data_IF_546889502002
#
_entry.id   IF_546889502002
#
_cell.length_a   1.000
_cell.length_b   1.000
_cell.length_c   1.000
_cell.angle_alpha   90.00
_cell.angle_beta   90.00
_cell.angle_gamma   90.00
#
_symmetry.space_group_name_H-M   'P 1'
#
loop_
_entity.id
_entity.type
_entity.pdbx_description
1 polymer ?
#
# COMPACT_ATOMS: atom_id res chain seq x y z
N UNK A 1 21.53 9.80 -1.75
CA UNK A 1 21.29 10.62 -3.36
C UNK A 1 20.12 11.05 -3.26
N UNK A 2 19.51 11.58 -4.25
CA UNK A 2 18.14 11.95 -4.72
C UNK A 2 18.21 10.72 -6.19
N UNK A 3 17.38 9.97 -6.44
CA UNK A 3 17.05 9.08 -8.21
C UNK A 3 15.86 8.92 -8.13
N UNK A 4 15.83 9.56 -9.93
CA UNK A 4 14.45 10.32 -10.49
C UNK A 4 14.22 8.52 -10.88
N UNK A 5 13.41 7.86 -11.09
CA UNK A 5 13.29 6.74 -12.02
C UNK A 5 11.60 7.37 -13.12
N UNK A 6 11.86 7.47 -14.14
CA UNK A 6 11.11 7.53 -15.22
C UNK A 6 11.28 6.95 -16.85
N UNK A 7 10.06 7.00 -16.66
CA UNK A 7 9.58 6.27 -18.33
C UNK A 7 9.59 7.98 -19.37
N UNK A 8 9.40 7.45 -20.47
CA UNK A 8 9.65 8.77 -20.92
C UNK A 8 8.41 9.20 -22.33
N UNK A 9 7.51 9.80 -22.35
CA UNK A 9 6.27 10.13 -22.82
C UNK A 9 6.61 10.68 -23.84
N UNK A 10 5.33 11.01 -24.69
CA UNK A 10 5.00 12.22 -26.20
C UNK A 10 5.42 13.29 -25.37
N UNK A 11 4.85 13.58 -24.39
CA UNK A 11 4.91 15.54 -24.03
C UNK A 11 6.54 15.68 -23.20
N UNK A 12 7.28 14.37 -23.26
CA UNK A 12 9.04 15.15 -22.90
C UNK A 12 9.82 15.12 -24.02
N UNK A 13 11.01 15.47 -24.16
CA UNK A 13 11.41 16.66 -22.77
C UNK A 13 10.38 17.94 -22.66
N UNK A 14 9.91 18.87 -23.75
CA UNK A 14 9.52 19.96 -23.80
C UNK A 14 7.85 19.57 -24.73
N UNK A 15 6.94 20.48 -24.37
CA UNK A 15 5.96 20.24 -25.47
C UNK A 15 5.11 22.15 -24.69
N UNK A 16 4.40 21.85 -26.25
CA UNK A 16 3.66 23.46 -25.79
C UNK A 16 4.36 24.51 -25.06
N UNK A 17 5.93 24.72 -25.14
CA UNK A 17 6.09 25.91 -24.56
C UNK A 17 6.17 25.44 -23.22
N UNK A 18 6.36 24.09 -22.59
CA UNK A 18 6.33 23.85 -21.32
C UNK A 18 7.47 22.86 -21.00
N UNK A 19 7.99 22.46 -20.04
CA UNK A 19 8.31 21.53 -19.18
C UNK A 19 7.35 20.16 -19.55
N UNK A 20 8.34 18.89 -20.12
CA UNK A 20 7.67 17.52 -19.80
C UNK A 20 7.58 17.25 -18.42
N UNK A 21 6.53 16.20 -18.26
CA UNK A 21 6.92 15.58 -16.83
C UNK A 21 8.40 15.27 -16.04
N UNK A 22 8.66 14.82 -16.98
CA UNK A 22 10.05 13.90 -16.61
C UNK A 22 11.35 15.42 -16.40
N UNK A 23 11.35 16.69 -17.38
CA UNK A 23 12.53 17.51 -17.12
C UNK A 23 11.54 18.28 -16.03
N UNK A 24 10.27 18.50 -15.92
CA UNK A 24 9.80 19.36 -14.58
C UNK A 24 10.27 18.69 -13.11
N UNK A 25 10.05 17.47 -13.26
CA UNK A 25 10.12 17.08 -11.76
C UNK A 25 12.02 16.82 -11.91
N UNK A 26 12.71 17.13 -12.61
CA UNK A 26 14.09 16.89 -12.85
C UNK A 26 14.44 18.83 -12.25
N UNK A 27 13.87 19.52 -12.52
CA UNK A 27 13.48 20.94 -12.23
C UNK A 27 13.80 21.69 -11.06
N UNK A 28 12.66 20.64 -10.34
CA UNK A 28 12.41 20.76 -8.77
C UNK A 28 12.89 19.87 -8.08
N UNK A 29 12.94 19.25 -8.59
CA UNK A 29 13.52 17.95 -7.22
C UNK A 29 15.26 17.77 -7.46
N UNK A 30 15.36 18.39 -8.29
CA UNK A 30 17.30 18.13 -8.98
C UNK A 30 17.93 16.87 -7.85
N UNK A 31 17.32 15.39 -8.53
CA UNK A 31 18.46 14.25 -8.46
C UNK A 31 19.66 14.71 -9.03
N UNK A 32 20.34 13.28 -7.92
CA UNK A 32 21.64 12.90 -8.11
C UNK A 32 22.01 12.77 -9.62
N UNK A 33 20.85 11.77 -9.81
CA UNK A 33 20.53 10.65 -10.70
C UNK A 33 19.39 10.47 -11.12
N UNK A 34 19.37 10.19 -12.81
CA UNK A 34 18.03 9.81 -13.64
C UNK A 34 17.90 8.77 -14.19
N UNK A 35 17.63 7.97 -13.88
CA UNK A 35 16.86 6.25 -14.52
C UNK A 35 16.45 6.81 -15.60
N UNK A 36 16.48 6.55 -16.98
CA UNK A 36 15.31 6.91 -17.79
C UNK A 36 15.09 5.84 -18.50
N UNK A 37 13.81 5.23 -18.57
CA UNK A 37 13.38 4.29 -19.48
C UNK A 37 12.77 4.61 -20.78
N UNK A 38 13.54 4.38 -21.76
CA UNK A 38 12.73 4.20 -23.11
C UNK A 38 11.53 3.08 -23.85
N UNK A 39 10.60 3.18 -24.38
CA UNK A 39 9.96 2.12 -25.33
C UNK A 39 10.56 2.39 -26.29
N UNK A 40 10.08 1.85 -27.92
CA UNK A 40 10.42 1.63 -28.74
C UNK A 40 10.17 2.65 -29.50
N UNK A 41 9.04 3.78 -29.83
CA UNK A 41 8.51 4.44 -30.00
C UNK A 41 9.18 5.72 -29.28
N UNK A 42 9.82 5.64 -28.25
CA UNK A 42 10.28 7.33 -27.84
C UNK A 42 12.14 7.16 -27.81
N UNK A 43 12.78 5.99 -28.16
CA UNK A 43 13.95 6.01 -28.22
C UNK A 43 14.40 6.69 -28.81
N UNK A 44 14.10 7.95 -29.87
CA UNK A 44 14.53 8.47 -30.76
C UNK A 44 14.91 10.25 -30.27
N UNK A 45 13.99 10.30 -28.88
CA UNK A 45 14.22 11.18 -28.20
C UNK A 45 15.34 11.54 -26.87
N UNK A 46 16.47 10.37 -27.53
CA UNK A 46 17.70 10.35 -25.93
C UNK A 46 17.99 11.99 -25.88
N UNK A 47 18.91 12.07 -27.46
CA UNK A 47 19.62 13.35 -27.18
C UNK A 47 18.63 14.62 -26.95
N UNK A 48 17.47 14.90 -27.40
CA UNK A 48 16.65 16.10 -27.09
C UNK A 48 16.29 15.60 -25.44
N UNK A 49 16.39 14.68 -24.71
CA UNK A 49 15.80 14.89 -23.62
C UNK A 49 17.32 14.96 -22.59
N UNK A 50 18.64 14.77 -22.93
CA UNK A 50 20.04 14.87 -22.48
C UNK A 50 20.16 16.68 -22.58
N UNK A 51 20.16 16.54 -24.26
CA UNK A 51 20.30 18.61 -23.99
C UNK A 51 19.24 18.94 -22.84
N UNK A 52 17.68 18.70 -23.39
CA UNK A 52 16.84 19.33 -22.30
C UNK A 52 16.99 19.39 -20.81
N UNK A 53 17.70 18.33 -20.20
CA UNK A 53 18.26 18.04 -18.65
C UNK A 53 19.90 19.16 -18.45
N UNK A 54 20.43 18.57 -19.48
CA UNK A 54 21.59 20.05 -18.50
C UNK A 54 21.72 21.54 -19.46
N UNK A 55 19.91 21.59 -19.93
CA UNK A 55 19.58 23.37 -19.94
C UNK A 55 19.20 23.65 -18.93
N UNK A 56 18.85 22.87 -17.76
CA UNK A 56 18.24 23.44 -16.63
C UNK A 56 18.77 24.48 -15.71
N UNK A 57 20.13 24.02 -15.80
CA UNK A 57 20.97 24.93 -14.89
C UNK A 57 22.27 24.47 -15.04
N UNK A 58 23.31 25.95 -15.81
CA UNK A 58 25.11 25.19 -16.48
C UNK A 58 25.62 24.62 -15.03
N UNK A 59 25.18 24.52 -13.65
CA UNK A 59 25.76 24.04 -12.10
C UNK A 59 25.01 22.65 -11.57
N UNK A 60 23.84 22.01 -12.54
CA UNK A 60 23.30 21.21 -12.91
C UNK A 60 23.66 19.76 -13.47
N UNK A 61 24.66 18.89 -13.13
CA UNK A 61 24.68 17.97 -13.88
C UNK A 61 24.84 16.60 -13.09
N UNK A 62 23.71 15.94 -13.25
CA UNK A 62 23.18 14.50 -12.71
C UNK A 62 23.76 13.34 -13.34
N UNK A 63 23.90 12.58 -12.86
CA UNK A 63 24.07 11.36 -13.43
C UNK A 63 22.76 10.55 -14.83
N UNK A 64 23.12 10.76 -15.60
CA UNK A 64 21.60 10.44 -16.49
C UNK A 64 22.31 8.75 -16.69
N UNK A 65 21.51 7.80 -16.78
CA UNK A 65 21.70 6.09 -16.83
C UNK A 65 20.46 6.36 -17.78
N UNK A 66 20.42 5.32 -19.05
CA UNK A 66 19.49 5.71 -20.27
C UNK A 66 19.40 3.60 -19.61
N UNK A 67 18.73 3.48 -19.18
CA UNK A 67 17.99 1.73 -18.64
C UNK A 67 18.17 1.37 -20.23
N UNK A 68 19.51 -0.21 -20.03
CA UNK A 68 19.40 -1.23 -20.98
C UNK A 68 17.92 -1.54 -22.15
N UNK A 69 16.96 -1.69 -21.38
CA UNK A 69 15.77 -2.25 -21.57
C UNK A 69 15.19 -1.21 -22.27
N UNK A 70 15.03 -1.39 -23.31
CA UNK A 70 13.84 -0.78 -24.53
C UNK A 70 12.72 -2.05 -24.30
N UNK A 71 11.41 -0.93 -23.81
CA UNK A 71 10.17 -1.79 -24.18
C UNK A 71 9.41 -1.61 -25.23
N UNK A 72 9.36 -3.19 -25.89
CA UNK A 72 8.97 -3.16 -27.27
C UNK A 72 6.87 -2.61 -27.24
N UNK A 73 6.35 -1.95 -28.03
CA UNK A 73 5.39 -1.13 -28.50
C UNK A 73 4.35 -2.19 -27.85
N UNK A 74 4.70 -3.84 -28.19
CA UNK A 74 3.36 -4.23 -27.85
C UNK A 74 3.61 -5.28 -26.15
N UNK A 75 4.38 -4.60 -25.71
CA UNK A 75 4.31 -4.64 -24.59
C UNK A 75 3.54 -3.54 -23.05
N UNK A 76 4.25 -2.08 -23.75
CA UNK A 76 3.83 -1.16 -23.56
C UNK A 76 2.16 -0.69 -22.73
N UNK A 77 1.39 -1.82 -23.50
CA UNK A 77 0.18 -1.66 -22.77
C UNK A 77 -0.62 -2.84 -21.90
N UNK A 78 0.76 -3.90 -21.80
CA UNK A 78 -0.04 -5.40 -20.94
C UNK A 78 0.70 -4.47 -19.63
N UNK A 79 -0.48 -4.43 -18.13
CA UNK A 79 0.15 -3.89 -17.13
C UNK A 79 1.47 -4.56 -16.15
N UNK A 80 0.80 -6.45 -16.54
CA UNK A 80 1.72 -7.42 -15.32
C UNK A 80 3.42 -7.25 -15.61
N UNK A 81 3.31 -7.30 -17.19
CA UNK A 81 4.96 -6.85 -17.78
C UNK A 81 5.98 -5.35 -17.83
N UNK A 82 4.61 -4.35 -18.05
CA UNK A 82 5.05 -3.19 -17.23
C UNK A 82 5.40 -3.09 -15.68
N UNK A 83 4.66 -3.93 -14.51
CA UNK A 83 5.04 -4.19 -13.59
C UNK A 83 6.01 -4.77 -13.23
N UNK A 84 6.25 -6.20 -13.53
CA UNK A 84 7.58 -6.97 -13.43
C UNK A 84 8.64 -6.28 -13.71
N UNK A 85 8.84 -5.62 -14.95
CA UNK A 85 9.74 -4.82 -15.85
C UNK A 85 10.73 -3.27 -14.49
N UNK A 86 9.18 -2.66 -14.36
CA UNK A 86 9.79 -1.16 -13.34
C UNK A 86 10.29 -2.05 -11.64
N UNK A 87 9.12 -3.04 -11.18
CA UNK A 87 9.98 -3.96 -10.34
C UNK A 87 10.79 -4.17 -10.08
N UNK A 88 11.59 -4.67 -11.28
CA UNK A 88 12.98 -5.23 -11.52
C UNK A 88 13.69 -4.18 -11.28
N UNK A 89 13.57 -2.82 -11.89
CA UNK A 89 14.20 -2.12 -12.44
C UNK A 89 14.47 -0.83 -11.25
N UNK A 90 13.48 -0.74 -10.56
CA UNK A 90 13.23 0.00 -9.20
C UNK A 90 14.24 -1.27 -8.11
N UNK A 91 14.29 -2.26 -7.93
CA UNK A 91 15.10 -3.28 -7.29
C UNK A 91 16.66 -2.92 -8.01
N UNK A 92 17.12 -2.86 -9.32
CA UNK A 92 18.23 -2.96 -9.54
C UNK A 92 18.83 -1.04 -8.58
N UNK A 93 18.39 -0.27 -8.60
CA UNK A 93 19.12 0.97 -8.12
C UNK A 93 18.31 1.28 -7.14
N UNK A 94 17.51 0.84 -6.21
CA UNK A 94 17.47 0.86 -4.78
C UNK A 94 18.39 0.81 -3.56
N UNK A 95 18.70 1.63 -3.17
CA UNK A 95 19.20 1.40 -1.68
C UNK A 95 18.57 2.33 -0.84
N UNK A 96 18.58 1.47 0.62
CA UNK A 96 17.73 2.05 2.15
C UNK A 96 18.19 3.93 2.31
N UNK A 97 19.14 3.69 1.76
CA UNK A 97 20.23 5.39 2.31
C UNK A 97 19.79 6.43 1.06
N UNK A 98 18.84 6.30 -0.35
CA UNK A 98 19.16 6.74 -0.81
C UNK A 98 17.12 7.37 -1.34
N UNK A 99 16.57 8.31 -1.59
CA UNK A 99 15.56 9.24 -1.53
C UNK A 99 14.98 8.98 -3.16
N UNK A 100 13.76 7.98 -3.50
CA UNK A 100 14.00 7.75 -4.46
C UNK A 100 12.90 8.81 -4.96
N UNK A 101 12.20 8.84 -6.52
CA UNK A 101 11.03 9.51 -7.01
C UNK A 101 10.97 9.18 -8.92
N UNK A 102 9.62 8.72 -8.31
CA UNK A 102 8.60 7.85 -9.08
C UNK A 102 8.06 9.28 -10.11
N UNK A 103 8.21 9.18 -11.84
CA UNK A 103 7.58 10.08 -12.44
C UNK A 103 6.26 9.40 -12.83
N UNK A 104 4.78 9.89 -12.04
CA UNK A 104 3.72 9.19 -12.66
C UNK A 104 2.97 10.15 -14.13
N UNK A 105 3.60 11.10 -14.21
CA UNK A 105 2.90 11.41 -15.43
C UNK A 105 3.39 11.45 -16.81
N UNK A 106 4.57 10.58 -16.89
CA UNK A 106 5.18 10.30 -18.17
C UNK A 106 4.39 8.72 -19.00
N UNK A 107 4.45 8.72 -20.33
CA UNK A 107 4.38 7.48 -20.99
C UNK A 107 3.00 6.67 -20.46
N UNK A 108 2.92 5.72 -21.31
CA UNK A 108 1.39 4.69 -21.08
C UNK A 108 0.86 4.98 -20.00
N UNK A 109 -0.78 4.69 -19.73
CA UNK A 109 -1.17 4.28 -17.99
C UNK A 109 -0.65 3.05 -17.80
N UNK A 110 -0.56 1.91 -18.06
CA UNK A 110 -0.24 1.10 -18.08
C UNK A 110 0.97 1.19 -16.90
N UNK A 111 2.30 1.58 -17.73
CA UNK A 111 3.26 2.15 -16.92
C UNK A 111 2.82 3.43 -15.72
N UNK A 112 2.68 3.84 -15.94
CA UNK A 112 1.79 4.47 -14.84
C UNK A 112 1.52 4.22 -13.74
N UNK A 113 0.12 3.67 -14.11
CA UNK A 113 -0.46 2.52 -12.83
C UNK A 113 0.39 1.78 -12.40
N UNK A 114 1.54 0.72 -13.10
CA UNK A 114 2.35 0.06 -12.40
C UNK A 114 3.09 0.66 -11.52
N UNK A 115 3.55 1.89 -11.98
CA UNK A 115 4.92 2.58 -11.05
C UNK A 115 3.98 3.08 -9.74
N UNK A 116 2.81 3.33 -10.03
CA UNK A 116 1.89 3.58 -8.81
C UNK A 116 1.61 2.21 -7.55
N UNK A 117 1.48 1.37 -8.34
CA UNK A 117 0.93 0.38 -7.55
C UNK A 117 2.42 -0.14 -6.58
N UNK A 118 3.88 -0.13 -7.73
CA UNK A 118 4.73 -0.58 -6.72
C UNK A 118 5.18 0.15 -5.53
N UNK A 119 4.93 1.74 -5.66
CA UNK A 119 5.09 2.35 -4.51
C UNK A 119 3.93 2.16 -3.59
N UNK A 120 2.84 1.81 -4.09
CA UNK A 120 1.73 1.75 -2.70
C UNK A 120 2.50 -0.03 -2.01
N UNK A 121 2.80 -0.92 -2.71
CA UNK A 121 2.95 -2.80 -2.35
C UNK A 121 4.57 -2.55 -1.76
N UNK A 122 5.40 -2.39 -2.62
CA UNK A 122 7.01 -2.49 -1.79
C UNK A 122 7.29 -2.12 -0.58
N UNK A 123 6.43 -1.51 -0.18
CA UNK A 123 6.83 -0.90 1.49
C UNK A 123 8.44 0.25 1.20
N UNK A 124 8.67 0.09 0.12
CA UNK A 124 10.33 1.49 -0.39
C UNK A 124 9.73 2.66 -0.25
N UNK A 125 10.12 3.55 1.01
CA UNK A 125 10.28 4.85 1.07
C UNK A 125 10.49 5.67 -0.64
N UNK A 126 9.62 5.90 -1.20
CA UNK A 126 9.64 6.24 -2.58
C UNK A 126 8.65 7.17 -2.98
N UNK A 127 8.76 8.81 -3.12
CA UNK A 127 8.05 9.89 -3.66
C UNK A 127 7.33 9.02 -4.99
N UNK A 128 6.13 9.13 -5.13
CA UNK A 128 5.34 9.33 -6.24
C UNK A 128 4.85 10.89 -6.68
N UNK A 129 5.52 11.12 -8.15
CA UNK A 129 5.16 12.76 -8.69
C UNK A 129 4.33 12.62 -9.63
N UNK A 130 3.08 13.34 -9.27
CA UNK A 130 2.53 13.82 -10.89
C UNK A 130 3.03 15.39 -10.49
N UNK A 131 2.40 15.23 -12.40
CA UNK A 131 2.56 17.05 -12.74
C UNK A 131 1.89 17.44 -13.80
N UNK A 132 0.72 18.13 -12.97
CA UNK A 132 -0.34 19.03 -13.44
C UNK A 132 0.05 19.25 -15.33
N UNK A 133 -1.07 19.38 -15.95
CA UNK A 133 -0.60 20.31 -17.38
C UNK A 133 -0.92 21.10 -16.99
N UNK A 134 -0.26 21.96 -17.76
CA UNK A 134 -0.13 23.88 -17.23
C UNK A 134 -2.07 23.97 -17.87
N UNK A 135 -2.27 25.57 -16.92
CA UNK A 135 -3.22 26.03 -16.85
C UNK A 135 -3.94 26.28 -18.44
N UNK A 136 -4.96 25.84 -19.24
CA UNK A 136 -5.37 25.79 -20.67
C UNK A 136 -4.88 25.11 -21.11
N UNK A 137 -4.25 23.91 -21.42
CA UNK A 137 -3.78 23.20 -21.98
C UNK A 137 -4.80 21.98 -21.81
N UNK A 138 -5.69 21.39 -22.30
CA UNK A 138 -6.11 19.88 -22.28
C UNK A 138 -5.16 19.48 -23.86
N UNK A 139 -4.62 18.12 -23.31
CA UNK A 139 -3.99 17.25 -23.99
C UNK A 139 -4.49 17.15 -25.57
N UNK A 140 -5.97 17.66 -25.48
CA UNK A 140 -6.89 16.98 -26.63
C UNK A 140 -6.93 18.13 -27.70
N UNK A 141 -6.53 19.16 -27.16
CA UNK A 141 -6.79 21.00 -28.22
C UNK A 141 -5.71 21.28 -29.09
N UNK A 142 -4.40 20.67 -28.10
CA UNK A 142 -3.44 21.27 -29.03
C UNK A 142 -2.95 20.46 -30.38
N UNK A 143 -2.97 21.31 -31.42
CA UNK A 143 -2.03 20.01 -32.88
C UNK A 143 -0.88 19.71 -32.16
N UNK A 144 -0.26 18.69 -32.59
CA UNK A 144 1.07 17.98 -32.27
C UNK A 144 1.74 18.90 -33.03
N UNK A 145 2.13 20.02 -32.66
CA UNK A 145 3.14 20.82 -34.22
C UNK A 145 4.47 19.67 -33.62
N UNK A 146 5.45 19.17 -34.66
CA UNK A 146 5.94 18.56 -34.78
C UNK A 146 7.24 19.73 -34.52
N UNK A 147 7.72 20.38 -33.49
CA UNK A 147 9.08 21.04 -33.64
C UNK A 147 9.97 19.98 -33.04
N UNK A 148 10.88 19.41 -34.18
CA UNK A 148 11.96 18.83 -34.14
C UNK A 148 13.14 19.19 -33.61
N UNK A 149 13.42 20.74 -33.78
CA UNK A 149 14.13 21.53 -33.36
C UNK A 149 14.28 22.13 -31.60
N UNK A 150 15.59 20.86 -30.79
CA UNK A 150 15.25 21.14 -29.13
C UNK A 150 16.00 22.30 -28.71
N UNK A 151 16.71 23.02 -29.96
CA UNK A 151 17.24 24.22 -29.28
C UNK A 151 16.69 24.91 -29.23
N UNK A 152 15.69 25.00 -29.91
CA UNK A 152 14.03 26.02 -30.05
C UNK A 152 13.84 25.51 -29.07
N UNK A 153 12.83 24.62 -28.88
CA UNK A 153 11.92 24.35 -27.95
C UNK A 153 12.91 24.57 -26.44
N UNK A 154 13.53 24.74 -26.16
CA UNK A 154 14.94 24.85 -25.23
C UNK A 154 14.60 26.66 -25.28
N UNK A 155 14.96 26.82 -26.22
CA UNK A 155 15.13 28.45 -26.29
C UNK A 155 13.63 29.35 -25.92
N UNK A 156 12.82 28.46 -26.25
CA UNK A 156 11.25 29.29 -25.79
C UNK A 156 10.46 28.53 -24.91
N UNK A 157 11.23 27.69 -23.94
CA UNK A 157 10.46 27.04 -22.99
C UNK A 157 10.06 27.88 -21.83
N UNK A 158 9.19 27.67 -21.55
CA UNK A 158 8.99 29.25 -20.51
C UNK A 158 9.04 28.96 -18.95
N UNK A 159 9.24 27.52 -18.61
CA UNK A 159 9.84 27.21 -17.78
C UNK A 159 11.00 26.81 -17.38
N UNK A 160 12.00 27.60 -18.13
CA UNK A 160 12.98 28.16 -18.07
C UNK A 160 13.77 28.83 -17.77
N UNK A 161 13.06 29.31 -16.37
CA UNK A 161 13.40 30.82 -16.03
C UNK A 161 13.50 30.17 -14.33
N UNK A 162 14.37 31.12 -13.66
CA UNK A 162 14.61 30.80 -11.74
C UNK A 162 13.14 30.56 -11.10
N UNK A 163 12.25 31.52 -11.14
CA UNK A 163 11.11 31.23 -10.26
C UNK A 163 9.63 30.68 -11.49
N UNK A 164 10.35 29.42 -12.32
CA UNK A 164 9.16 28.70 -12.60
C UNK A 164 7.99 28.10 -12.01
N UNK A 165 6.77 28.15 -12.52
CA UNK A 165 5.45 27.49 -11.48
C UNK A 165 5.54 25.87 -11.50
N UNK A 166 5.75 25.62 -10.43
CA UNK A 166 5.87 24.16 -9.69
C UNK A 166 4.69 23.92 -10.38
N UNK A 167 4.61 22.46 -10.79
CA UNK A 167 3.02 21.58 -10.86
C UNK A 167 3.43 20.57 -10.79
N UNK A 168 4.08 20.11 -9.91
CA UNK A 168 4.51 18.87 -9.29
C UNK A 168 3.33 18.56 -8.31
N UNK A 169 3.26 17.40 -8.23
CA UNK A 169 2.08 16.99 -6.83
C UNK A 169 2.65 15.65 -6.23
N UNK A 170 2.99 15.63 -5.13
CA UNK A 170 3.52 14.55 -4.53
C UNK A 170 2.18 13.82 -3.99
N UNK A 171 2.02 12.26 -4.78
CA UNK A 171 0.86 11.35 -5.03
C UNK A 171 0.99 10.37 -3.61
N UNK A 172 0.07 10.49 -1.93
CA UNK A 172 -0.03 10.16 -0.85
C UNK A 172 -0.80 9.63 -0.92
N UNK A 173 -1.45 9.10 -1.94
CA UNK A 173 -2.98 8.04 -2.45
C UNK A 173 -3.37 7.97 -0.62
N UNK A 174 -3.75 8.56 0.05
CA UNK A 174 -4.06 7.86 1.51
C UNK A 174 -5.80 7.23 1.40
N UNK A 175 -6.53 7.73 0.49
CA UNK A 175 -7.93 7.36 0.48
C UNK A 175 -7.62 5.92 0.23
N UNK A 176 -6.47 5.47 -1.34
CA UNK A 176 -6.06 4.21 -1.70
C UNK A 176 -6.26 3.06 -0.08
N UNK A 177 -4.67 3.68 0.19
CA UNK A 177 -4.08 3.23 1.57
C UNK A 177 -5.21 2.87 2.41
N UNK A 178 -5.71 3.61 2.66
CA UNK A 178 -6.52 3.20 3.65
C UNK A 178 -7.96 2.55 3.34
N UNK A 179 -7.99 2.52 1.62
CA UNK A 179 -9.15 0.93 1.32
C UNK A 179 -8.58 0.11 0.98
N UNK A 180 -6.85 -0.36 0.98
CA UNK A 180 -6.47 -1.15 0.91
C UNK A 180 -5.97 -2.02 2.62
N UNK A 181 -6.13 -0.90 3.90
CA UNK A 181 -5.97 -1.55 5.10
C UNK A 181 -7.00 -2.04 5.70
N UNK A 182 -8.59 -1.16 5.12
CA UNK A 182 -9.58 -1.70 5.43
C UNK A 182 -10.31 -2.70 5.25
N UNK A 183 -10.03 -3.48 3.83
CA UNK A 183 -9.98 -4.51 3.51
C UNK A 183 -9.28 -5.83 3.73
N UNK A 184 -8.19 -5.59 4.11
CA UNK A 184 -6.94 -6.21 5.07
C UNK A 184 -7.77 -6.53 6.28
N UNK A 185 -8.01 -5.68 6.96
CA UNK A 185 -8.87 -5.88 8.02
C UNK A 185 -10.43 -6.55 8.27
N UNK A 186 -11.24 -6.35 6.89
CA UNK A 186 -12.30 -7.87 6.78
C UNK A 186 -11.89 -8.70 6.79
N UNK A 187 -10.62 -8.85 5.92
CA UNK A 187 -10.07 -10.28 5.53
C UNK A 187 -9.63 -10.94 6.87
N UNK A 188 -9.22 -10.37 7.40
CA UNK A 188 -8.45 -10.97 9.28
C UNK A 188 -9.86 -11.24 10.15
N UNK A 189 -10.69 -10.09 10.18
CA UNK A 189 -12.18 -10.47 10.57
C UNK A 189 -12.67 -11.56 10.28
N UNK A 190 -12.67 -11.85 8.72
CA UNK A 190 -13.36 -13.26 8.43
C UNK A 190 -12.67 -14.58 8.64
N UNK A 191 -11.38 -14.35 8.84
CA UNK A 191 -10.53 -15.74 9.42
C UNK A 191 -10.29 -15.67 10.95
N UNK A 192 -11.13 -14.82 11.93
CA UNK A 192 -11.05 -14.86 12.91
C UNK A 192 -9.98 -14.26 13.91
N UNK A 193 -9.21 -13.79 13.23
CA UNK A 193 -7.48 -13.30 13.49
C UNK A 193 -8.30 -11.35 13.81
N UNK A 194 -8.91 -11.36 15.03
CA UNK A 194 -9.15 -9.90 15.40
C UNK A 194 -7.96 -9.51 15.98
N UNK A 195 -6.78 -10.24 16.64
CA UNK A 195 -5.64 -9.48 16.98
C UNK A 195 -5.28 -8.96 16.18
N UNK A 196 -4.73 -9.45 14.84
CA UNK A 196 -4.00 -8.51 13.35
C UNK A 196 -5.27 -7.46 12.86
N UNK A 197 -6.11 -7.61 13.29
CA UNK A 197 -7.32 -6.42 12.62
C UNK A 197 -7.47 -5.51 13.36
N UNK A 198 -7.05 -5.77 14.99
CA UNK A 198 -6.87 -4.64 15.79
C UNK A 198 -5.55 -3.57 15.36
N UNK A 199 -4.45 -4.36 15.41
CA UNK A 199 -3.39 -3.80 15.35
C UNK A 199 -3.01 -3.03 14.32
N UNK A 200 -4.02 -3.68 12.45
CA UNK A 200 -4.04 -2.56 11.21
C UNK A 200 -5.21 -1.47 12.07
N UNK A 201 -6.43 -1.78 12.46
CA UNK A 201 -6.98 -0.96 12.53
C UNK A 201 -6.74 0.50 13.33
N UNK A 202 -5.57 0.45 14.38
CA UNK A 202 -5.10 1.61 15.16
C UNK A 202 -3.96 2.21 14.03
N UNK A 203 -3.61 1.73 12.95
CA UNK A 203 -2.80 2.76 11.82
C UNK A 203 -4.02 3.32 10.98
N UNK A 204 -5.19 2.99 10.86
CA UNK A 204 -5.79 4.26 10.20
C UNK A 204 -5.98 5.63 11.00
N UNK A 205 -6.09 6.39 10.25
CA UNK A 205 -6.67 7.74 11.08
C UNK A 205 -7.72 7.36 11.65
N UNK A 206 -8.27 8.51 12.26
CA UNK A 206 -9.06 9.15 13.54
C UNK A 206 -10.45 9.47 12.62
N UNK A 207 -11.52 8.80 11.82
CA UNK A 207 -12.23 8.99 11.12
C UNK A 207 -13.96 8.20 11.64
N UNK A 208 -14.77 8.67 11.21
CA UNK A 208 -16.08 7.62 11.78
C UNK A 208 -16.14 6.75 11.55
N UNK A 209 -16.48 5.88 12.43
CA UNK A 209 -16.60 4.50 11.78
C UNK A 209 -15.36 3.61 12.42
N UNK A 210 -14.50 4.23 12.33
CA UNK A 210 -12.96 4.04 12.72
C UNK A 210 -12.44 3.67 14.54
N UNK A 211 -13.49 4.32 14.86
CA UNK A 211 -12.89 4.76 16.55
C UNK A 211 -14.03 3.75 16.95
N UNK A 212 -15.23 3.17 16.69
CA UNK A 212 -16.35 2.37 16.64
C UNK A 212 -15.86 0.94 16.40
N UNK A 213 -15.04 0.95 15.46
CA UNK A 213 -14.86 -0.57 14.90
C UNK A 213 -13.50 -1.23 15.66
N UNK A 214 -12.42 -0.30 16.52
CA UNK A 214 -11.62 -0.52 17.18
C UNK A 214 -12.22 -0.84 18.62
N UNK A 215 -12.71 -0.06 19.17
CA UNK A 215 -13.50 -0.43 20.63
C UNK A 215 -14.46 -1.68 20.30
N UNK A 216 -15.14 -2.24 19.53
CA UNK A 216 -15.58 -3.39 19.25
C UNK A 216 -14.56 -4.66 18.74
N UNK A 217 -13.42 -4.45 18.00
CA UNK A 217 -12.22 -5.41 18.22
C UNK A 217 -11.66 -5.53 19.60
N UNK A 218 -11.09 -4.61 20.30
CA UNK A 218 -10.44 -4.75 21.52
C UNK A 218 -11.26 -5.27 22.23
N UNK A 219 -13.05 -4.98 22.39
CA UNK A 219 -13.38 -5.76 23.51
C UNK A 219 -13.63 -7.45 23.42
N UNK A 220 -13.47 -7.33 22.10
CA UNK A 220 -13.07 -9.20 21.61
C UNK A 220 -11.86 -9.50 22.08
N UNK A 221 -10.88 -8.49 21.77
CA UNK A 221 -9.78 -9.35 21.55
C UNK A 221 -9.45 -9.18 23.33
N UNK A 222 -10.02 -8.42 24.37
CA UNK A 222 -9.56 -8.27 25.61
C UNK A 222 -10.72 -9.41 26.08
N UNK A 223 -11.47 -9.90 25.73
CA UNK A 223 -12.16 -10.82 26.02
C UNK A 223 -11.72 -12.70 25.63
N UNK A 224 -11.16 -12.62 24.45
CA UNK A 224 -10.26 -13.62 24.50
C UNK A 224 -9.10 -14.36 25.23
N UNK A 225 -8.05 -12.94 25.16
CA UNK A 225 -6.82 -12.84 26.29
C UNK A 225 -7.35 -13.21 27.41
N UNK A 226 -8.37 -12.58 28.24
CA UNK A 226 -9.22 -13.28 29.94
C UNK A 226 -10.00 -14.40 29.68
N UNK A 227 -10.05 -15.02 28.79
CA UNK A 227 -10.73 -16.36 28.43
C UNK A 227 -12.28 -15.99 28.87
N UNK A 228 -12.83 -14.75 28.54
CA UNK A 228 -13.98 -14.35 28.89
C UNK A 228 -15.15 -14.24 27.94
N UNK A 229 -16.16 -13.41 27.57
CA UNK A 229 -17.43 -12.73 27.24
C UNK A 229 -17.08 -11.80 27.02
N UNK A 230 -16.97 -11.41 25.45
CA UNK A 230 -17.47 -9.83 24.90
C UNK A 230 -18.29 -8.99 26.34
N UNK A 231 -18.20 -7.84 26.25
CA UNK A 231 -18.87 -6.98 26.92
C UNK A 231 -20.49 -6.46 26.43
N UNK A 232 -20.25 -6.52 25.37
CA UNK A 232 -21.72 -6.71 24.78
C UNK A 232 -22.37 -8.12 24.92
N UNK A 233 -22.17 -8.78 25.13
CA UNK A 233 -22.73 -9.91 25.66
C UNK A 233 -23.46 -9.96 27.03
N UNK A 234 -22.61 -9.13 28.34
CA UNK A 234 -22.01 -9.02 29.87
C UNK A 234 -23.26 -8.60 30.14
N UNK A 235 -24.56 -7.92 29.44
CA UNK A 235 -25.85 -7.18 29.81
C UNK A 235 -26.84 -8.63 30.08
N UNK A 236 -26.79 -9.46 29.81
CA UNK A 236 -27.83 -10.76 30.20
C UNK A 236 -27.66 -11.04 31.49
N UNK A 237 -28.29 -11.27 32.27
CA UNK A 237 -28.51 -12.27 33.83
C UNK A 237 -28.23 -13.39 33.55
N UNK A 238 -27.12 -14.06 33.32
CA UNK A 238 -26.15 -15.10 33.05
C UNK A 238 -25.73 -15.47 34.10
N UNK A 239 -26.02 -16.27 34.89
CA UNK A 239 -24.88 -16.62 35.91
C UNK A 239 -23.05 -17.19 35.74
N UNK A 240 -22.09 -16.92 36.45
CA UNK A 240 -21.16 -16.79 35.71
C UNK A 240 -20.95 -18.36 35.00
N UNK A 241 -21.29 -19.60 35.43
CA UNK A 241 -21.07 -20.71 35.07
C UNK A 241 -21.41 -20.70 33.29
N UNK A 242 -22.74 -20.29 33.12
CA UNK A 242 -23.14 -20.12 31.93
C UNK A 242 -22.25 -19.06 30.80
N UNK A 243 -21.83 -18.41 31.30
CA UNK A 243 -20.73 -17.41 31.23
C UNK A 243 -19.66 -18.41 30.69
N UNK A 244 -19.35 -18.86 31.34
CA UNK A 244 -17.80 -19.64 30.97
C UNK A 244 -17.97 -20.73 30.25
N UNK A 245 -19.38 -21.71 30.25
CA UNK A 245 -20.00 -22.65 28.82
C UNK A 245 -19.89 -22.03 27.86
N UNK A 246 -20.53 -20.50 27.51
CA UNK A 246 -20.51 -19.92 26.42
C UNK A 246 -19.24 -19.52 26.09
N UNK A 247 -18.18 -19.19 26.76
CA UNK A 247 -16.81 -18.77 26.61
C UNK A 247 -15.92 -19.84 25.38
N UNK A 248 -16.25 -20.81 26.43
CA UNK A 248 -15.64 -22.09 25.77
C UNK A 248 -16.32 -22.77 24.83
N UNK A 249 -17.74 -22.79 24.32
CA UNK A 249 -18.37 -22.80 23.18
C UNK A 249 -17.46 -21.81 22.06
N UNK A 250 -17.68 -20.81 22.50
CA UNK A 250 -17.15 -19.76 21.50
C UNK A 250 -15.67 -19.86 21.15
N UNK A 251 -14.95 -20.41 21.73
CA UNK A 251 -13.76 -20.52 21.20
C UNK A 251 -13.51 -22.13 20.60
N UNK A 252 -14.32 -22.66 20.84
CA UNK A 252 -14.60 -24.27 20.04
C UNK A 252 -15.01 -23.61 18.64
N UNK A 253 -15.95 -22.77 18.73
CA UNK A 253 -16.50 -22.44 17.09
C UNK A 253 -15.18 -21.83 16.52
N UNK A 254 -14.58 -20.80 17.18
CA UNK A 254 -13.29 -19.87 16.71
C UNK A 254 -12.51 -20.63 15.77
N UNK A 255 -11.68 -22.14 16.93
CA UNK A 255 -10.82 -23.09 16.42
C UNK A 255 -11.36 -24.15 15.37
N UNK A 256 -12.46 -24.21 15.32
CA UNK A 256 -13.14 -24.63 14.05
C UNK A 256 -13.06 -24.20 12.72
N UNK A 257 -13.25 -22.63 12.81
CA UNK A 257 -13.29 -21.79 11.45
C UNK A 257 -12.09 -21.91 11.25
N UNK A 258 -10.77 -21.43 12.13
CA UNK A 258 -9.82 -21.26 12.08
C UNK A 258 -8.68 -22.40 11.43
N UNK A 259 -9.51 -23.86 11.14
CA UNK A 259 -9.09 -25.11 10.69
C UNK A 259 -8.52 -25.72 12.26
N UNK A 260 -8.12 -25.45 12.88
CA UNK A 260 -7.24 -25.86 14.24
C UNK A 260 -7.93 -27.48 15.14
N UNK A 261 -8.25 -28.27 14.13
CA UNK A 261 -9.43 -29.01 15.22
C UNK A 261 -8.64 -29.99 15.94
N UNK A 262 -7.55 -29.94 16.28
CA UNK A 262 -7.04 -30.83 17.58
C UNK A 262 -6.59 -29.81 18.34
N UNK A 263 -6.79 -28.64 18.82
CA UNK A 263 -7.17 -27.63 19.73
C UNK A 263 -8.83 -27.79 19.94
N UNK A 264 -9.78 -27.86 18.56
CA UNK A 264 -10.98 -27.87 19.16
C UNK A 264 -11.60 -28.78 19.83
N UNK A 265 -10.65 -29.85 19.73
CA UNK A 265 -10.95 -31.11 20.32
C UNK A 265 -10.82 -31.42 21.91
N UNK A 266 -9.62 -31.39 22.26
CA UNK A 266 -9.48 -30.59 23.48
C UNK A 266 -10.42 -30.02 24.14
N UNK A 267 -10.80 -28.87 23.71
CA UNK A 267 -11.73 -27.81 24.13
C UNK A 267 -13.07 -28.05 24.30
N UNK A 268 -13.20 -29.28 23.26
CA UNK A 268 -14.95 -29.47 23.69
C UNK A 268 -14.70 -30.56 24.64
N UNK A 269 -13.99 -31.43 24.90
CA UNK A 269 -13.24 -32.73 26.23
C UNK A 269 -13.66 -31.33 27.40
N UNK A 270 -12.72 -30.48 27.61
CA UNK A 270 -12.72 -30.09 28.75
C UNK A 270 -14.25 -29.34 29.17
N UNK A 271 -15.11 -28.66 27.93
CA UNK A 271 -16.46 -27.93 28.15
C UNK A 271 -17.06 -29.15 28.55
N UNK A 272 -17.09 -30.38 28.12
CA UNK A 272 -17.91 -31.93 28.11
C UNK A 272 -17.86 -32.11 29.68
N UNK A 273 -16.55 -31.94 30.32
CA UNK A 273 -16.13 -32.26 31.56
C UNK A 273 -17.06 -31.02 32.79
N UNK A 274 -16.89 -29.78 32.39
CA UNK A 274 -17.32 -28.50 33.31
C UNK A 274 -18.67 -28.69 33.22
N UNK A 275 -19.29 -29.02 31.83
CA UNK A 275 -20.69 -29.33 31.99
C UNK A 275 -21.33 -30.22 32.81
N UNK A 276 -20.81 -31.25 33.09
CA UNK A 276 -21.06 -32.50 33.58
C UNK A 276 -20.68 -32.63 35.02
N UNK A 277 -19.49 -31.89 35.42
CA UNK A 277 -19.03 -31.71 36.66
C UNK A 277 -20.25 -30.28 37.75
N UNK A 278 -20.84 -29.18 36.56
CA UNK A 278 -21.66 -28.24 37.29
C UNK A 278 -23.22 -29.04 37.06
N UNK A 279 -23.50 -30.39 36.56
CA UNK A 279 -24.49 -30.84 36.47
C UNK A 279 -24.83 -31.46 37.67
N UNK A 280 -23.86 -32.56 37.80
CA UNK A 280 -23.63 -33.21 39.40
C UNK A 280 -23.71 -32.32 40.27
N UNK A 281 -22.61 -31.08 40.71
CA UNK A 281 -23.21 -30.20 42.06
C UNK A 281 -24.30 -29.73 41.93
N UNK A 282 -24.74 -29.27 40.91
CA UNK A 282 -26.20 -28.65 41.06
C UNK A 282 -27.39 -30.29 41.20
N UNK A 283 -27.34 -31.13 41.10
CA UNK A 283 -28.16 -32.10 41.30
C UNK A 283 -27.91 -32.81 42.59
N UNK A 284 -26.67 -33.12 42.61
CA UNK A 284 -25.93 -33.98 43.84
C UNK A 284 -24.71 -33.19 44.46
N UNK A 285 -25.19 -32.10 45.75
CA UNK A 285 -23.83 -31.47 45.67
C UNK A 285 -23.04 -32.54 46.79
N UNK A 286 -22.04 -31.98 46.37
CA UNK A 286 -20.52 -32.73 47.22
C UNK A 286 -20.84 -33.90 47.12
N UNK A 287 -21.47 -34.83 45.87
CA UNK A 287 -21.06 -35.82 45.38
C UNK A 287 -19.25 -35.85 44.70
N UNK A 288 -19.15 -35.06 44.24
CA UNK A 288 -17.66 -34.61 43.53
C UNK A 288 -16.57 -34.65 44.44
N UNK A 289 -17.01 -34.18 45.41
CA UNK A 289 -16.09 -34.22 46.58
C UNK A 289 -15.47 -35.33 47.45
N UNK A 290 -16.05 -36.13 47.49
CA UNK A 290 -15.96 -37.30 47.92
C UNK A 290 -15.60 -38.18 47.19
N UNK A 291 -15.89 -37.89 45.46
CA UNK A 291 -13.96 -39.20 44.95
C UNK A 291 -13.47 -38.65 44.72
N UNK A 292 -13.13 -37.69 44.79
CA UNK A 292 -11.67 -36.78 44.65
C UNK A 292 -10.76 -37.52 46.39
N UNK A 293 -11.40 -37.11 47.10
CA UNK A 293 -10.72 -37.45 48.50
C UNK A 293 -10.39 -39.27 48.39
N UNK A 294 -11.43 -39.98 47.78
CA UNK A 294 -10.71 -41.47 47.37
C UNK A 294 -9.68 -41.59 46.64
N UNK A 295 -9.88 -41.19 45.45
CA UNK A 295 -8.80 -40.90 44.39
C UNK A 295 -6.97 -40.71 45.15
N UNK A 296 -6.99 -40.11 45.92
CA UNK A 296 -5.97 -39.29 46.65
C UNK A 296 -5.26 -40.02 47.89
N UNK A 297 -5.98 -41.46 47.97
CA UNK A 297 -5.58 -42.19 49.16
C UNK A 297 -5.34 -43.64 48.60
#
# INVERSE_FOLDING_TARGET
>A
MKILISAVGDTDPIRSYRDGALLHIARKYRPDKIVIVFSDRTSNKKESIEKALHSIDSSYLPEIIIHQSVIPNEDVFVFDTMFDQFSSIIQEYYTKEDEFILNLSSATPQIKSSLFVINRLSGINVKAVQVSSPANDSNADTPHEKIEDIDLLIATNEDNVPEFIDRTLEDESEKFSTALIKKTIRDFIQRYDYKVALELANQLPDFSGVKEARKKLQDIVDALDRQDIPRTLKNRKWSDERKKALNAYLTIELQKERGNFSEGLIRIKTLTEFILEDYIDNRYPGLLDRYVDESEK
#
